data_IF_006757278108
#
_entry.id   IF_006757278108
#
_cell.length_a   1.000
_cell.length_b   1.000
_cell.length_c   1.000
_cell.angle_alpha   90.00
_cell.angle_beta   90.00
_cell.angle_gamma   90.00
#
_symmetry.space_group_name_H-M   'P 1'
#
loop_
_entity.id
_entity.type
_entity.pdbx_description
1 polymer ?
#
# COMPACT_ATOMS: atom_id res chain seq x y z
N UNK A 1 17.06 -12.43 3.53
CA UNK A 1 18.03 -11.22 2.38
C UNK A 1 17.90 -11.70 1.30
N UNK A 2 17.30 -10.62 0.50
CA UNK A 2 17.64 -10.90 -1.72
C UNK A 2 18.46 -9.85 -1.84
N UNK A 3 19.41 -10.18 -2.70
CA UNK A 3 20.42 -9.09 -3.42
C UNK A 3 19.91 -9.09 -4.23
N UNK A 4 19.83 -7.61 -5.26
CA UNK A 4 19.51 -7.73 -6.50
C UNK A 4 20.18 -6.71 -7.41
N UNK A 5 21.28 -6.45 -8.20
CA UNK A 5 22.07 -5.50 -8.94
C UNK A 5 21.37 -5.63 -10.66
N UNK A 6 21.32 -3.91 -10.26
CA UNK A 6 20.52 -2.89 -10.86
C UNK A 6 21.69 -2.13 -12.28
N UNK A 7 22.79 -2.45 -11.96
CA UNK A 7 23.94 -1.33 -12.32
C UNK A 7 23.83 -1.63 -13.87
N UNK A 8 23.56 -3.09 -14.36
CA UNK A 8 23.62 -2.58 -15.80
C UNK A 8 22.05 -2.74 -16.72
N UNK A 9 21.13 -2.53 -15.95
CA UNK A 9 19.44 -2.09 -16.25
C UNK A 9 20.07 -0.76 -16.76
N UNK A 10 19.82 -0.03 -18.11
CA UNK A 10 19.70 1.15 -18.10
C UNK A 10 18.41 1.58 -17.99
N UNK A 11 17.40 1.18 -18.49
CA UNK A 11 16.11 1.24 -18.65
C UNK A 11 15.30 1.86 -17.02
N UNK A 12 15.18 3.25 -16.69
CA UNK A 12 14.48 3.58 -15.71
C UNK A 12 12.67 3.15 -15.16
N UNK A 13 12.33 2.90 -16.29
CA UNK A 13 11.23 2.00 -16.18
C UNK A 13 11.19 0.18 -15.73
N UNK A 14 11.94 0.09 -16.32
CA UNK A 14 12.78 -1.59 -16.24
C UNK A 14 13.21 -1.42 -14.99
N UNK A 15 14.13 -0.51 -14.25
CA UNK A 15 14.91 -0.35 -12.70
C UNK A 15 13.53 -0.86 -12.00
N UNK A 16 12.41 0.00 -11.96
CA UNK A 16 11.61 0.60 -11.24
C UNK A 16 10.44 -0.75 -11.10
N UNK A 17 10.82 -1.30 -12.17
CA UNK A 17 9.75 -2.67 -12.29
C UNK A 17 10.70 -3.74 -11.22
N UNK A 18 11.70 -3.88 -11.37
CA UNK A 18 12.27 -4.97 -10.92
C UNK A 18 12.37 -4.74 -9.26
N UNK A 19 12.54 -3.52 -8.96
CA UNK A 19 12.51 -2.76 -7.84
C UNK A 19 10.77 -3.24 -6.87
N UNK A 20 10.09 -2.89 -7.62
CA UNK A 20 8.72 -2.85 -7.00
C UNK A 20 8.35 -4.29 -7.24
N UNK A 21 8.95 -5.32 -8.27
CA UNK A 21 8.16 -6.53 -8.05
C UNK A 21 8.76 -7.25 -6.88
N UNK A 22 10.37 -6.80 -6.14
CA UNK A 22 10.75 -7.48 -5.28
C UNK A 22 9.86 -6.66 -4.14
N UNK A 23 9.92 -5.85 -3.65
CA UNK A 23 9.20 -4.98 -2.94
C UNK A 23 7.80 -5.78 -2.71
N UNK A 24 7.46 -6.53 -3.97
CA UNK A 24 6.01 -7.66 -3.20
C UNK A 24 6.21 -8.76 -3.14
N UNK A 25 7.84 -9.20 -3.32
CA UNK A 25 8.26 -10.70 -2.54
C UNK A 25 7.79 -10.54 -0.86
N UNK A 26 7.72 -11.73 -0.75
CA UNK A 26 7.92 -12.34 0.81
C UNK A 26 8.72 -12.24 1.46
N UNK A 27 9.88 -11.13 0.77
CA UNK A 27 11.25 -10.95 1.75
C UNK A 27 10.84 -9.89 2.74
N UNK A 28 11.52 -9.63 3.90
CA UNK A 28 11.24 -8.70 4.07
C UNK A 28 12.77 -7.45 4.13
N UNK A 29 13.75 -8.54 3.88
CA UNK A 29 15.07 -7.41 3.35
C UNK A 29 15.50 -7.49 2.07
N UNK A 30 15.68 -6.53 1.37
CA UNK A 30 16.18 -6.57 -0.20
C UNK A 30 17.38 -5.73 -0.10
N UNK A 31 18.46 -5.76 -0.76
CA UNK A 31 19.20 -4.84 -1.44
C UNK A 31 19.44 -4.90 -2.49
N UNK A 32 19.30 -3.63 -2.96
CA UNK A 32 19.68 -3.32 -4.71
C UNK A 32 20.43 -2.16 -4.59
N UNK A 33 21.36 -2.86 -5.73
CA UNK A 33 22.71 -2.73 -5.97
C UNK A 33 22.05 -1.82 -7.33
N UNK A 34 22.61 -0.13 -7.14
CA UNK A 34 22.06 0.70 -8.30
C UNK A 34 23.27 2.03 -8.57
N UNK A 35 23.30 2.84 -9.59
CA UNK A 35 23.54 3.87 -9.87
C UNK A 35 23.15 5.16 -8.99
N UNK A 36 23.29 6.44 -9.40
CA UNK A 36 23.04 7.18 -8.26
C UNK A 36 21.25 7.71 -8.93
N UNK A 37 21.04 7.39 -10.34
CA UNK A 37 19.58 7.82 -10.91
C UNK A 37 18.97 6.63 -9.84
N UNK A 38 19.03 5.53 -10.15
CA UNK A 38 18.24 4.21 -8.89
C UNK A 38 18.26 4.49 -7.93
N UNK A 39 19.60 5.12 -6.91
CA UNK A 39 19.41 5.70 -5.73
C UNK A 39 17.87 6.39 -5.10
N UNK A 40 17.87 7.29 -5.92
CA UNK A 40 17.15 8.56 -6.09
C UNK A 40 15.36 8.04 -6.33
N UNK A 41 15.56 6.84 -7.26
CA UNK A 41 14.34 6.71 -7.89
C UNK A 41 13.56 5.44 -6.32
N UNK A 42 14.63 4.83 -6.22
CA UNK A 42 14.28 3.89 -4.46
C UNK A 42 14.33 4.79 -3.64
N UNK A 43 14.98 5.98 -2.71
CA UNK A 43 14.38 6.26 -2.19
C UNK A 43 13.13 7.58 -1.94
N UNK A 44 12.75 7.56 -3.18
CA UNK A 44 11.26 8.42 -3.75
C UNK A 44 10.16 6.92 -3.40
N UNK A 45 10.95 5.95 -3.47
CA UNK A 45 9.72 4.54 -3.58
C UNK A 45 9.66 4.18 -1.55
N UNK A 46 10.72 4.74 -1.26
CA UNK A 46 10.72 4.08 0.27
C UNK A 46 9.96 4.91 1.14
N UNK A 47 10.37 6.69 0.73
CA UNK A 47 9.59 7.77 1.34
C UNK A 47 8.03 7.88 0.99
N UNK A 48 7.41 7.34 -0.39
CA UNK A 48 6.35 7.28 -0.85
C UNK A 48 5.68 5.95 0.07
N UNK A 49 6.65 4.69 0.32
CA UNK A 49 6.04 3.77 0.69
C UNK A 49 6.16 3.50 2.17
N UNK A 50 6.74 4.39 3.01
CA UNK A 50 7.28 4.71 4.41
C UNK A 50 7.74 3.63 4.82
N UNK A 51 9.09 3.06 4.04
CA UNK A 51 9.57 2.17 4.45
C UNK A 51 11.26 2.24 4.83
N UNK A 52 11.84 1.50 5.90
CA UNK A 52 12.93 2.06 6.25
C UNK A 52 14.19 1.89 5.02
N UNK A 53 15.02 2.37 4.71
CA UNK A 53 15.79 2.39 4.29
C UNK A 53 17.14 2.82 4.27
N UNK A 54 18.28 2.14 4.18
CA UNK A 54 19.82 2.08 4.47
C UNK A 54 20.43 2.30 3.02
N UNK A 55 21.13 3.23 3.35
CA UNK A 55 22.15 3.34 2.28
C UNK A 55 23.32 3.34 2.35
N UNK A 56 24.35 2.64 1.27
CA UNK A 56 25.91 3.01 1.31
C UNK A 56 26.38 2.77 0.16
N UNK A 57 27.43 3.89 0.20
CA UNK A 57 28.15 3.64 -1.16
C UNK A 57 29.48 3.44 -1.15
N UNK A 58 29.68 2.47 -2.40
CA UNK A 58 31.17 1.77 -2.33
C UNK A 58 31.59 1.91 -4.14
N UNK A 59 32.54 2.47 -4.30
CA UNK A 59 33.45 2.47 -5.93
C UNK A 59 31.99 3.21 -6.98
N UNK A 60 31.04 4.08 -6.38
CA UNK A 60 30.67 4.68 -7.35
C UNK A 60 28.54 3.73 -7.20
N UNK A 61 28.93 3.16 -6.77
CA UNK A 61 27.78 1.87 -6.84
C UNK A 61 26.89 1.93 -5.48
N UNK A 62 25.81 2.30 -5.27
CA UNK A 62 25.02 2.56 -4.25
C UNK A 62 23.87 0.83 -4.10
N UNK A 63 24.13 0.47 -2.46
CA UNK A 63 23.56 -0.28 -1.72
C UNK A 63 22.45 0.24 -1.00
N UNK A 64 21.45 0.13 -1.67
CA UNK A 64 20.00 0.77 -1.03
C UNK A 64 19.30 -0.63 -0.23
N UNK A 65 19.47 -0.78 0.61
CA UNK A 65 18.72 -1.64 1.70
C UNK A 65 17.60 -1.37 2.19
N UNK A 66 16.27 -2.01 1.33
CA UNK A 66 14.94 -1.85 1.78
C UNK A 66 14.78 -3.04 2.75
N UNK A 67 14.48 -2.02 3.60
CA UNK A 67 13.52 -3.20 4.91
C UNK A 67 11.95 -3.27 4.41
N UNK A 68 11.66 -3.92 4.33
CA UNK A 68 10.17 -4.56 4.05
C UNK A 68 9.60 -4.51 5.21
N UNK A 69 9.19 -3.50 5.83
CA UNK A 69 8.25 -3.59 6.92
C UNK A 69 7.24 -4.63 6.41
N UNK A 70 7.24 -5.69 6.57
CA UNK A 70 5.70 -6.43 7.14
C UNK A 70 4.82 -5.33 7.66
N UNK A 71 5.21 -4.39 8.81
CA UNK A 71 4.68 -3.97 9.74
C UNK A 71 5.10 -2.30 9.73
N UNK A 72 3.96 -1.66 9.12
CA UNK A 72 4.57 -0.51 9.42
C UNK A 72 5.30 0.09 10.62
N UNK A 73 6.40 0.84 10.93
CA UNK A 73 6.93 -0.12 12.68
C UNK A 73 6.43 0.22 13.59
N UNK A 74 5.83 -0.91 13.82
CA UNK A 74 5.11 -0.93 15.38
C UNK A 74 3.55 -0.76 15.14
N UNK A 75 2.89 -1.16 13.83
CA UNK A 75 1.82 -1.43 13.53
C UNK A 75 1.70 -2.58 13.39
N UNK A 76 0.28 -3.14 13.83
CA UNK A 76 -0.19 -4.54 13.94
C UNK A 76 -0.97 -4.50 12.27
N UNK A 77 -0.88 -5.81 11.39
CA UNK A 77 -1.19 -5.44 10.18
C UNK A 77 -1.60 -7.06 9.54
N UNK A 78 -2.48 -7.10 8.88
CA UNK A 78 -2.90 -8.64 8.08
C UNK A 78 -3.04 -7.89 6.41
N UNK A 79 -2.91 -9.36 5.77
CA UNK A 79 -3.22 -9.13 4.12
C UNK A 79 -3.94 -10.39 3.75
N UNK A 80 -4.71 -9.85 2.39
CA UNK A 80 -5.74 -10.95 1.66
C UNK A 80 -5.16 -10.43 0.08
N UNK A 81 -5.76 -11.94 -0.57
CA UNK A 81 -5.51 -11.89 -1.92
C UNK A 81 -6.42 -12.08 -2.74
N UNK A 82 -7.07 -11.90 -3.57
CA UNK A 82 -8.09 -12.61 -4.47
C UNK A 82 -8.49 -11.90 -5.85
N UNK A 83 -9.25 -12.36 -7.09
CA UNK A 83 -8.97 -12.36 -8.28
C UNK A 83 -10.09 -11.18 -8.23
N UNK A 84 -10.04 -10.44 -9.80
CA UNK A 84 -11.27 -9.63 -10.01
C UNK A 84 -10.73 -9.73 -11.97
N UNK A 85 -12.18 -9.91 -12.47
CA UNK A 85 -12.24 -10.30 -13.87
C UNK A 85 -11.72 -8.92 -14.60
N UNK A 86 -11.28 -8.15 -14.47
CA UNK A 86 -10.95 -6.85 -14.80
C UNK A 86 -9.47 -6.61 -15.41
N UNK A 87 -9.12 -5.76 -16.16
CA UNK A 87 -7.94 -5.45 -16.39
C UNK A 87 -6.98 -4.50 -15.08
N UNK A 88 -5.76 -4.89 -15.00
CA UNK A 88 -5.07 -3.72 -13.63
C UNK A 88 -5.83 -2.50 -13.66
N UNK A 89 -5.30 -2.03 -14.64
CA UNK A 89 -6.24 -0.43 -14.87
C UNK A 89 -7.47 -0.09 -14.44
N UNK A 90 -8.10 -0.62 -14.96
CA UNK A 90 -9.26 -0.77 -14.57
C UNK A 90 -10.08 -1.11 -13.15
N UNK A 91 -9.19 -1.93 -12.75
CA UNK A 91 -8.91 -1.90 -11.14
C UNK A 91 -8.65 -0.54 -9.92
N UNK A 92 -7.29 -0.28 -10.79
CA UNK A 92 -6.76 0.90 -10.00
C UNK A 92 -7.24 1.60 -9.97
N UNK A 93 -8.15 2.29 -11.32
CA UNK A 93 -8.88 3.53 -11.34
C UNK A 93 -10.42 3.58 -10.55
N UNK A 94 -10.61 2.66 -10.46
CA UNK A 94 -11.65 1.89 -9.41
C UNK A 94 -11.63 2.03 -7.94
N UNK A 95 -10.54 1.41 -7.47
CA UNK A 95 -9.93 1.36 -6.42
C UNK A 95 -9.17 2.77 -5.56
N UNK A 96 -8.92 3.72 -6.30
CA UNK A 96 -8.60 5.23 -5.84
C UNK A 96 -9.97 6.28 -5.26
N UNK A 97 -10.80 5.36 -5.40
CA UNK A 97 -12.55 6.23 -4.69
C UNK A 97 -12.79 5.39 -3.53
N UNK A 98 -12.08 5.82 -2.66
CA UNK A 98 -11.62 5.37 -1.03
C UNK A 98 -13.21 4.95 -0.42
N UNK A 99 -14.41 5.33 -1.13
CA UNK A 99 -15.80 4.92 -0.63
C UNK A 99 -16.12 3.47 -0.92
N UNK A 100 -15.25 2.64 -1.67
CA UNK A 100 -15.14 1.39 -1.30
C UNK A 100 -14.99 0.86 0.23
N UNK A 101 -14.14 1.59 1.31
CA UNK A 101 -13.69 1.11 2.29
C UNK A 101 -15.36 1.05 3.37
N UNK A 102 -16.27 1.54 2.72
CA UNK A 102 -17.63 1.49 3.47
C UNK A 102 -18.41 0.02 3.40
N UNK A 103 -17.70 -0.30 2.64
CA UNK A 103 -18.32 -2.01 1.94
C UNK A 103 -18.19 -3.18 2.56
N UNK A 104 -16.69 -2.92 3.31
CA UNK A 104 -16.60 -3.77 4.14
C UNK A 104 -15.51 -3.58 5.70
N UNK A 105 -15.97 -2.03 6.08
CA UNK A 105 -15.34 -1.36 7.62
C UNK A 105 -16.54 -0.84 8.42
N UNK A 106 -17.32 -1.50 8.87
CA UNK A 106 -18.82 -0.69 9.17
C UNK A 106 -18.25 0.13 9.86
N UNK A 107 -17.31 0.63 10.53
CA UNK A 107 -16.93 1.90 11.46
C UNK A 107 -17.01 2.96 10.31
N UNK A 108 -16.60 3.08 9.05
CA UNK A 108 -17.02 3.84 8.61
C UNK A 108 -18.12 4.32 8.11
N UNK A 109 -18.67 5.59 8.55
CA UNK A 109 -20.09 5.70 7.78
C UNK A 109 -20.65 6.41 7.08
N UNK A 110 -19.40 7.23 6.21
CA UNK A 110 -19.16 8.37 5.38
C UNK A 110 -17.79 8.61 4.61
N UNK A 111 -17.24 8.57 3.16
CA UNK A 111 -16.81 9.57 3.03
C UNK A 111 -16.55 10.70 2.02
N UNK A 112 -16.12 11.67 2.03
CA UNK A 112 -16.23 13.09 1.45
C UNK A 112 -15.07 13.46 0.83
N UNK A 113 -15.31 13.88 -0.41
CA UNK A 113 -13.86 14.31 -0.89
C UNK A 113 -13.44 16.03 -0.14
N UNK A 114 -12.56 16.33 0.02
CA UNK A 114 -11.88 17.19 0.55
C UNK A 114 -11.49 18.21 -0.83
N UNK A 115 -10.26 17.57 -1.40
CA UNK A 115 -9.81 17.97 -2.83
C UNK A 115 -9.09 16.55 -3.22
N UNK A 116 -8.20 17.00 -4.32
CA UNK A 116 -7.58 16.21 -5.40
C UNK A 116 -6.78 14.70 -4.17
N UNK A 117 -7.14 13.71 -4.30
CA UNK A 117 -6.16 12.45 -3.32
C UNK A 117 -6.91 12.24 -2.25
N UNK A 118 -7.50 13.65 -1.38
CA UNK A 118 -7.54 13.91 -0.06
C UNK A 118 -9.17 13.73 0.06
N UNK A 119 -9.40 12.73 1.06
CA UNK A 119 -10.62 12.58 1.61
C UNK A 119 -10.84 12.95 3.38
N UNK A 120 -11.90 13.22 3.69
CA UNK A 120 -12.27 13.12 5.03
C UNK A 120 -13.28 11.52 5.25
N UNK A 121 -12.67 10.95 6.12
CA UNK A 121 -13.80 9.54 6.79
C UNK A 121 -14.11 10.05 7.85
N UNK A 122 -16.12 9.58 7.82
CA UNK A 122 -16.67 9.44 9.43
C UNK A 122 -16.07 8.31 9.78
N UNK A 123 -15.72 8.03 11.01
CA UNK A 123 -15.51 6.81 11.42
C UNK A 123 -15.79 6.99 12.85
N UNK A 124 -17.14 5.84 13.27
CA UNK A 124 -18.03 5.72 14.30
C UNK A 124 -17.38 4.20 14.81
N UNK A 125 -16.35 4.37 15.91
CA UNK A 125 -15.64 3.22 16.58
C UNK A 125 -16.49 3.56 17.92
N UNK A 126 -15.32 4.02 19.09
CA UNK A 126 -15.87 4.22 20.25
C UNK A 126 -16.30 5.98 20.27
N UNK A 127 -15.68 6.54 19.86
CA UNK A 127 -16.23 8.03 19.60
C UNK A 127 -16.16 8.66 17.83
N UNK A 128 -17.16 9.28 17.56
CA UNK A 128 -17.11 9.27 16.24
C UNK A 128 -16.33 10.79 15.84
N UNK A 129 -15.53 10.20 15.16
CA UNK A 129 -14.46 11.68 14.31
C UNK A 129 -14.22 11.25 13.36
N UNK A 130 -13.84 12.83 12.39
CA UNK A 130 -13.45 12.49 11.12
C UNK A 130 -12.39 12.90 11.27
N UNK A 131 -11.55 12.06 10.35
CA UNK A 131 -10.03 11.31 9.65
C UNK A 131 -9.83 11.72 8.15
N UNK A 132 -8.68 12.35 8.33
CA UNK A 132 -8.21 12.96 6.35
C UNK A 132 -7.67 11.26 6.06
N UNK A 133 -8.02 11.37 5.19
CA UNK A 133 -7.45 10.09 4.09
C UNK A 133 -6.89 10.60 3.07
N UNK A 134 -5.48 10.22 3.02
CA UNK A 134 -4.97 10.65 1.50
C UNK A 134 -4.88 9.37 0.92
N UNK A 135 -4.99 9.58 -0.38
CA UNK A 135 -4.71 8.34 -1.50
C UNK A 135 -3.53 8.37 -2.38
N UNK A 136 -2.70 7.53 -1.92
CA UNK A 136 -1.36 7.54 -3.30
C UNK A 136 -1.89 6.70 -4.37
N UNK A 137 -1.28 6.71 -5.48
CA UNK A 137 -1.81 5.88 -6.72
C UNK A 137 -0.03 5.87 -7.53
N UNK A 138 0.67 4.78 -7.62
CA UNK A 138 1.55 4.26 -8.41
C UNK A 138 1.33 3.37 -9.58
N UNK A 139 0.98 3.99 -10.89
CA UNK A 139 1.48 3.19 -12.03
C UNK A 139 2.83 2.68 -12.57
N UNK A 140 3.38 1.37 -12.05
CA UNK A 140 4.46 0.63 -12.22
C UNK A 140 5.02 0.66 -13.83
N UNK A 141 3.75 -0.23 -14.12
CA UNK A 141 3.46 -0.05 -15.77
C UNK A 141 2.35 -0.31 -16.36
N UNK A 142 2.13 -0.97 -17.63
CA UNK A 142 0.60 -0.93 -17.80
C UNK A 142 -0.28 -2.85 -17.14
N UNK A 143 0.59 -3.28 -16.62
CA UNK A 143 0.02 -4.28 -15.77
C UNK A 143 -0.09 -4.28 -14.70
N UNK A 144 0.94 -3.60 -13.82
CA UNK A 144 0.71 -3.17 -12.29
C UNK A 144 0.60 -1.96 -11.59
N UNK A 145 0.32 -1.67 -10.78
CA UNK A 145 -0.20 -0.85 -9.92
C UNK A 145 0.05 -1.16 -8.25
N UNK A 146 0.02 0.17 -7.50
CA UNK A 146 -0.16 0.44 -5.94
C UNK A 146 -0.63 1.10 -5.70
N UNK A 147 -1.88 0.79 -4.65
CA UNK A 147 -2.82 2.19 -4.74
C UNK A 147 -2.43 2.10 -2.70
N UNK A 148 -2.16 3.26 -2.16
CA UNK A 148 -1.92 3.37 -1.07
C UNK A 148 -3.19 4.38 -0.38
N UNK A 149 -3.68 3.61 0.86
CA UNK A 149 -4.60 4.61 1.45
C UNK A 149 -4.10 4.92 3.00
N UNK A 150 -3.84 6.08 3.48
CA UNK A 150 -3.26 6.52 4.51
C UNK A 150 -3.99 7.24 5.33
N UNK A 151 -4.64 7.34 6.54
CA UNK A 151 -4.97 8.55 7.60
C UNK A 151 -3.99 8.41 8.52
N UNK A 152 -3.96 9.72 9.05
CA UNK A 152 -3.63 9.83 10.64
C UNK A 152 -4.37 10.80 11.31
N UNK A 153 -4.23 10.72 12.45
CA UNK A 153 -5.30 11.35 13.36
C UNK A 153 -4.42 11.83 14.74
N UNK A 154 -3.75 12.77 15.28
CA UNK A 154 -3.63 13.35 16.22
C UNK A 154 -4.57 13.62 17.45
N UNK A 155 -4.99 12.86 18.15
CA UNK A 155 -5.61 12.72 19.80
C UNK A 155 -5.17 13.20 20.77
N UNK A 156 -5.40 14.01 21.69
CA UNK A 156 -4.50 14.48 22.88
C UNK A 156 -3.81 13.68 23.72
N UNK A 157 -3.73 12.32 23.29
CA UNK A 157 -2.87 11.18 23.67
C UNK A 157 -2.20 10.80 22.85
N UNK A 158 -2.57 10.22 22.06
CA UNK A 158 -1.73 9.49 21.13
C UNK A 158 -1.81 9.93 19.46
N UNK A 159 -1.55 9.68 19.10
CA UNK A 159 -1.08 9.53 17.08
C UNK A 159 -1.95 8.28 16.83
N UNK A 160 -2.53 8.19 15.90
CA UNK A 160 -3.29 7.06 15.54
C UNK A 160 -3.28 7.21 14.36
N UNK A 161 -2.98 5.95 13.70
CA UNK A 161 -2.58 5.90 11.58
C UNK A 161 -3.12 4.62 11.23
N UNK A 162 -3.92 4.89 10.51
CA UNK A 162 -3.88 3.31 9.70
C UNK A 162 -4.33 3.28 8.38
N UNK A 163 -4.26 2.62 6.96
CA UNK A 163 -4.27 2.29 6.41
C UNK A 163 -4.25 1.26 5.47
N UNK A 164 -4.12 1.32 4.09
CA UNK A 164 -5.12 -0.01 2.88
C UNK A 164 -3.70 0.08 2.19
N UNK A 165 -3.29 -1.16 1.76
CA UNK A 165 -2.39 -0.91 0.82
C UNK A 165 -3.00 -2.15 -0.42
N UNK A 166 -3.05 -1.58 -1.67
CA UNK A 166 -3.87 -2.61 -2.57
C UNK A 166 -2.40 -2.49 -4.03
N UNK A 167 -1.87 -3.80 -4.01
CA UNK A 167 -1.28 -4.78 -5.17
C UNK A 167 -1.87 -5.00 -6.35
N UNK A 168 -1.93 -4.11 -7.28
CA UNK A 168 -2.92 -5.06 -8.39
C UNK A 168 -2.27 -5.16 -9.60
N UNK A 169 -1.92 -6.74 -9.98
CA UNK A 169 -1.46 -7.22 -11.22
C UNK A 169 -2.37 -8.21 -12.13
N UNK A 170 -1.71 -8.05 -13.09
CA UNK A 170 -2.29 -8.99 -13.67
C UNK A 170 -2.47 -10.62 -13.85
N UNK A 171 -3.31 -11.02 -13.65
CA UNK A 171 -3.45 -12.52 -13.30
C UNK A 171 -4.59 -13.66 -14.28
N UNK A 172 -4.10 -14.00 -15.45
CA UNK A 172 -4.74 -14.48 -16.52
C UNK A 172 -5.71 -13.78 -17.59
N UNK A 173 -6.97 -13.33 -17.18
CA UNK A 173 -7.37 -12.45 -18.34
C UNK A 173 -7.66 -11.43 -17.00
N UNK A 174 -7.53 -11.28 -16.05
CA UNK A 174 -7.99 -10.21 -14.88
C UNK A 174 -7.00 -9.64 -14.13
N UNK A 175 -7.52 -9.30 -13.04
CA UNK A 175 -6.34 -9.16 -11.90
C UNK A 175 -6.38 -9.45 -10.53
N UNK A 176 -4.97 -10.03 -10.06
CA UNK A 176 -4.94 -10.30 -8.62
C UNK A 176 -4.71 -9.21 -7.78
N UNK A 177 -5.28 -8.94 -7.24
CA UNK A 177 -5.32 -7.90 -5.94
C UNK A 177 -4.98 -8.38 -4.42
N UNK A 178 -3.42 -8.08 -3.76
CA UNK A 178 -3.03 -8.03 -2.54
C UNK A 178 -3.24 -7.37 -1.72
N UNK A 179 -4.37 -7.25 -1.19
CA UNK A 179 -4.61 -6.30 0.25
C UNK A 179 -3.95 -6.70 1.33
N UNK A 180 -3.75 -5.01 1.28
CA UNK A 180 -2.91 -5.62 3.34
C UNK A 180 -3.42 -4.05 4.27
N UNK A 181 -4.06 -4.45 5.41
CA UNK A 181 -4.78 -3.52 6.44
C UNK A 181 -3.76 -3.61 7.22
N UNK A 182 -3.25 -2.35 7.89
CA UNK A 182 -2.14 -2.09 9.06
C UNK A 182 -2.84 -0.67 9.65
N UNK A 183 -2.70 -0.79 11.49
CA UNK A 183 -3.00 0.55 12.20
C UNK A 183 -2.04 -0.13 13.46
N UNK A 184 -1.50 1.62 13.66
CA UNK A 184 -0.80 1.96 14.32
C UNK A 184 -1.23 3.03 15.52
N UNK A 185 -1.29 2.81 16.83
CA UNK A 185 -1.86 3.28 18.05
C UNK A 185 -2.12 2.69 19.27
N UNK A 186 -2.86 2.87 20.34
CA UNK A 186 -3.55 2.52 20.79
C UNK A 186 -4.38 1.46 20.71
N UNK A 187 -4.58 0.03 21.46
CA UNK A 187 -5.84 -1.24 21.51
C UNK A 187 -5.39 -1.83 20.07
N UNK A 188 -3.75 -2.22 19.97
CA UNK A 188 -3.84 -2.98 18.84
C UNK A 188 -4.11 -4.10 18.65
N UNK A 189 -4.66 -4.96 19.83
CA UNK A 189 -4.99 -6.19 19.83
C UNK A 189 -6.65 -6.28 19.55
N UNK A 190 -7.42 -5.06 19.80
CA UNK A 190 -8.31 -5.08 19.13
C UNK A 190 -8.23 -5.02 17.60
N UNK A 191 -7.21 -3.73 17.31
CA UNK A 191 -7.26 -3.33 15.60
C UNK A 191 -6.94 -4.70 14.89
N UNK A 192 -5.95 -5.26 15.45
CA UNK A 192 -5.81 -7.39 14.72
C UNK A 192 -7.21 -7.48 14.27
N UNK A 193 -7.84 -7.85 15.54
CA UNK A 193 -8.91 -8.61 15.44
C UNK A 193 -10.15 -7.83 14.03
N UNK A 194 -9.86 -6.51 14.07
CA UNK A 194 -10.85 -6.10 13.16
C UNK A 194 -10.70 -5.99 11.74
N UNK A 195 -9.05 -5.72 11.73
CA UNK A 195 -8.48 -6.22 10.64
C UNK A 195 -8.94 -7.32 9.58
N UNK A 196 -8.45 -8.48 10.73
CA UNK A 196 -8.98 -9.81 9.79
C UNK A 196 -10.62 -10.02 9.52
N UNK A 197 -11.35 -9.27 10.12
CA UNK A 197 -12.73 -9.17 9.81
C UNK A 197 -13.06 -8.49 8.74
N UNK A 198 -12.35 -7.26 8.29
CA UNK A 198 -12.01 -6.50 7.57
C UNK A 198 -11.66 -7.06 5.68
N UNK A 199 -10.97 -7.58 6.25
CA UNK A 199 -10.06 -7.96 4.96
C UNK A 199 -10.81 -9.61 4.26
N UNK A 200 -11.36 -10.19 5.53
CA UNK A 200 -12.38 -11.60 5.51
C UNK A 200 -13.53 -10.89 4.07
N UNK A 201 -14.39 -9.47 4.76
CA UNK A 201 -15.30 -8.91 4.14
C UNK A 201 -15.00 -8.58 2.67
N UNK A 202 -13.79 -7.83 2.63
CA UNK A 202 -13.39 -7.24 1.31
C UNK A 202 -12.63 -8.35 0.88
N UNK A 203 -12.83 -9.64 0.80
CA UNK A 203 -12.48 -10.48 -0.03
C UNK A 203 -13.61 -10.80 -0.42
N UNK A 204 -14.97 -10.91 0.16
CA UNK A 204 -15.87 -11.62 -0.07
C UNK A 204 -16.74 -10.51 -1.12
N UNK A 205 -16.86 -9.40 -0.68
CA UNK A 205 -17.40 -8.19 -1.51
C UNK A 205 -16.48 -7.18 -2.36
N UNK A 206 -15.49 -6.96 -2.52
CA UNK A 206 -15.15 -5.79 -3.55
C UNK A 206 -15.09 -6.86 -4.54
N UNK A 207 -14.60 -7.78 -5.15
CA UNK A 207 -14.78 -8.48 -6.69
C UNK A 207 -16.06 -7.95 -7.49
N UNK A 208 -16.80 -8.80 -6.90
CA UNK A 208 -18.59 -8.67 -7.40
C UNK A 208 -18.28 -7.14 -6.97
N UNK A 209 -18.42 -6.22 -6.41
CA UNK A 209 -18.65 -4.46 -6.67
C UNK A 209 -18.27 -3.71 -7.64
N UNK A 210 -16.58 -4.74 -7.63
CA UNK A 210 -15.71 -3.47 -8.80
C UNK A 210 -16.08 -4.17 -10.00
N UNK A 211 -16.85 -5.33 -10.29
CA UNK A 211 -17.48 -5.35 -11.38
C UNK A 211 -18.68 -4.66 -11.70
N UNK A 212 -19.17 -3.88 -11.10
CA UNK A 212 -20.46 -3.07 -11.07
C UNK A 212 -20.17 -1.90 -11.00
N UNK A 213 -19.24 -1.31 -10.54
CA UNK A 213 -18.85 0.28 -11.04
C UNK A 213 -18.31 0.79 -11.73
#
# INVERSE_FOLDING_TARGET
>A
MKEIDLTEEKDANVRKFIVVQNLQSDDTEIVFKVDKDGKNMIEDLCHELEYECEEYEKDGVYSVKIKKSTEVKGSVSDATDFLVPLPPKSVNEKILNPAILTLFIPQIKAVSSIRERIYLLRIKWVISWDTPLTVYSVKLDDNRYIARYYASQKIPLFVVSFGFDFYIMSEGTGSRIKMKEWYKGPFKQLAKGEIEKHLKKAKEVLPEFLIKI
#
